data_IF_915169885840
#
_entry.id   IF_915169885840
#
_cell.length_a   1.000
_cell.length_b   1.000
_cell.length_c   1.000
_cell.angle_alpha   90.00
_cell.angle_beta   90.00
_cell.angle_gamma   90.00
#
_symmetry.space_group_name_H-M   'P 1'
#
loop_
_entity.id
_entity.type
_entity.pdbx_description
1 polymer ?
#
# COMPACT_ATOMS: atom_id res chain seq x y z
N UNK A 1 29.94 -8.34 16.12
CA UNK A 1 29.02 -7.73 16.63
C UNK A 1 28.39 -7.27 14.75
N UNK A 2 27.67 -7.66 14.77
CA UNK A 2 26.84 -7.98 13.52
C UNK A 2 27.03 -7.06 13.03
N UNK A 3 27.59 -6.99 11.25
CA UNK A 3 27.32 -6.26 10.52
C UNK A 3 26.26 -6.88 9.84
N UNK A 4 24.96 -7.17 10.42
CA UNK A 4 23.86 -7.38 9.26
C UNK A 4 23.48 -6.29 8.65
N UNK A 5 23.87 -6.89 6.93
CA UNK A 5 23.23 -6.84 5.82
C UNK A 5 22.00 -6.23 6.15
N UNK A 6 21.16 -5.18 6.24
CA UNK A 6 20.21 -4.57 5.51
C UNK A 6 20.08 -5.09 4.04
N UNK A 7 19.49 -5.79 4.10
CA UNK A 7 19.12 -6.34 2.47
C UNK A 7 18.46 -5.22 2.06
N UNK A 8 19.04 -4.12 1.43
CA UNK A 8 18.34 -3.00 0.71
C UNK A 8 17.33 -3.59 -0.29
N UNK A 9 16.35 -3.52 0.28
CA UNK A 9 14.81 -3.76 -0.72
C UNK A 9 15.26 -2.94 -1.46
N UNK A 10 15.52 -2.84 -2.83
CA UNK A 10 15.60 -2.04 -4.22
C UNK A 10 14.78 -1.53 -3.70
N UNK A 11 15.06 0.14 -4.16
CA UNK A 11 13.82 1.29 -4.45
C UNK A 11 12.89 1.45 -5.55
N UNK A 12 13.57 0.11 -6.62
CA UNK A 12 12.09 -0.13 -8.04
C UNK A 12 11.22 -1.27 -7.27
N UNK A 13 10.88 -1.61 -6.33
CA UNK A 13 9.97 -2.58 -5.98
C UNK A 13 8.69 -1.56 -5.28
N UNK A 14 7.56 -1.31 -5.65
CA UNK A 14 6.29 -1.05 -6.18
C UNK A 14 5.67 -1.59 -6.52
N UNK A 15 4.19 -1.44 -5.50
CA UNK A 15 2.95 -2.60 -5.60
C UNK A 15 1.91 -1.52 -5.87
N UNK A 16 1.15 -1.55 -6.55
CA UNK A 16 -0.21 -1.04 -6.66
C UNK A 16 -1.52 -1.37 -5.50
N UNK A 17 -1.62 -0.41 -5.47
CA UNK A 17 -2.88 -0.23 -4.22
C UNK A 17 -4.02 0.92 -4.40
N UNK A 18 -5.41 0.59 -4.10
CA UNK A 18 -6.43 1.45 -4.13
C UNK A 18 -6.55 2.18 -2.54
N UNK A 19 -6.83 3.45 -2.73
CA UNK A 19 -7.16 3.92 -1.60
C UNK A 19 -8.35 3.75 -1.61
N UNK A 20 -8.78 3.75 -0.07
CA UNK A 20 -9.82 3.61 0.36
C UNK A 20 -10.85 5.13 1.01
N UNK A 21 -11.68 5.25 1.07
CA UNK A 21 -12.53 6.33 1.83
C UNK A 21 -11.71 6.90 3.00
N UNK A 22 -11.00 5.93 4.12
CA UNK A 22 -10.68 6.20 4.91
C UNK A 22 -9.23 6.98 4.99
N UNK A 23 -9.15 7.16 3.71
CA UNK A 23 -7.32 7.72 3.63
C UNK A 23 -7.71 8.82 3.36
N UNK A 24 -7.88 10.05 4.44
CA UNK A 24 -7.96 11.54 4.04
C UNK A 24 -6.86 12.45 3.17
N UNK A 25 -6.05 11.74 2.85
CA UNK A 25 -5.16 12.72 2.11
C UNK A 25 -4.82 12.14 0.87
N UNK A 26 -5.57 11.01 0.53
CA UNK A 26 -5.66 10.18 -0.73
C UNK A 26 -7.14 10.21 -1.38
N UNK A 27 -7.26 10.37 -2.79
CA UNK A 27 -8.08 10.02 -3.47
C UNK A 27 -9.26 8.78 -3.14
N UNK A 28 -10.23 8.60 -2.59
CA UNK A 28 -10.93 7.35 -2.38
C UNK A 28 -10.90 6.43 -4.04
N UNK A 29 -10.95 5.24 -3.98
CA UNK A 29 -10.65 4.36 -5.28
C UNK A 29 -9.85 4.57 -6.50
N UNK A 30 -9.01 5.63 -6.29
CA UNK A 30 -7.62 5.86 -7.13
C UNK A 30 -6.15 5.00 -6.94
N UNK A 31 -5.87 4.43 -7.60
CA UNK A 31 -4.78 3.72 -7.83
C UNK A 31 -3.45 4.39 -7.57
N UNK A 32 -2.49 3.67 -6.57
CA UNK A 32 -1.50 4.52 -6.69
C UNK A 32 -0.50 3.43 -6.36
N UNK A 33 0.92 4.09 -6.74
CA UNK A 33 1.71 2.94 -7.00
C UNK A 33 3.14 3.60 -5.85
N UNK A 34 3.09 2.54 -4.62
CA UNK A 34 4.22 2.96 -3.16
C UNK A 34 4.79 1.78 -3.24
N UNK A 35 6.11 1.50 -2.09
CA UNK A 35 6.78 0.83 -1.82
C UNK A 35 6.23 -0.09 -0.99
N UNK A 36 6.27 -1.55 -1.01
CA UNK A 36 5.21 -2.50 -0.36
C UNK A 36 5.24 -2.48 1.07
N UNK A 37 6.34 -1.98 2.16
CA UNK A 37 6.02 -1.46 3.53
C UNK A 37 5.15 -0.54 3.29
N UNK A 38 4.84 0.74 2.74
CA UNK A 38 4.37 1.35 2.66
C UNK A 38 2.48 0.89 2.26
N UNK A 39 2.75 0.51 1.43
CA UNK A 39 1.45 -0.65 1.17
C UNK A 39 0.93 -1.16 2.24
N UNK A 40 1.93 -1.94 2.63
CA UNK A 40 1.51 -2.66 4.17
C UNK A 40 0.65 -1.59 5.32
N UNK A 41 1.75 -0.83 5.48
CA UNK A 41 1.07 -0.21 6.70
C UNK A 41 0.19 0.86 5.94
N UNK A 42 -0.50 1.04 4.78
CA UNK A 42 -1.85 1.76 4.86
C UNK A 42 -3.17 0.41 4.42
N UNK A 43 -2.55 -0.68 4.02
CA UNK A 43 -3.83 -1.71 4.38
C UNK A 43 -4.17 -1.67 5.94
N UNK A 44 -2.99 -1.95 6.60
CA UNK A 44 -3.03 -2.10 8.28
C UNK A 44 -3.84 -1.56 8.71
N UNK A 45 -3.77 0.21 8.09
CA UNK A 45 -4.83 1.22 9.03
C UNK A 45 -6.24 1.16 8.20
N UNK A 46 -6.27 0.18 7.04
CA UNK A 46 -7.65 0.26 6.88
C UNK A 46 -7.61 1.29 5.37
N UNK A 47 -6.59 1.90 5.10
CA UNK A 47 -6.19 3.24 3.98
C UNK A 47 -6.50 3.16 2.70
N UNK A 48 -5.94 1.19 2.17
CA UNK A 48 -5.75 1.33 1.58
C UNK A 48 -6.00 -0.52 1.13
N UNK A 49 -6.62 -0.81 -0.67
CA UNK A 49 -6.66 -1.95 -0.32
C UNK A 49 -6.14 -3.13 -1.87
N UNK A 50 -6.18 -4.09 -1.72
CA UNK A 50 -5.21 -4.43 -3.11
C UNK A 50 -6.47 -4.27 -4.39
N UNK A 51 -5.72 -3.79 -5.72
CA UNK A 51 -6.37 -3.20 -6.67
C UNK A 51 -7.03 -4.34 -7.14
N UNK A 52 -6.87 -5.62 -7.33
CA UNK A 52 -7.63 -7.12 -8.17
C UNK A 52 -8.77 -7.03 -6.88
N UNK A 53 -8.31 -6.54 -5.20
CA UNK A 53 -9.27 -7.20 -4.13
C UNK A 53 -10.28 -5.19 -4.16
N UNK A 54 -10.53 -5.20 -5.18
CA UNK A 54 -11.52 -4.38 -5.62
C UNK A 54 -12.75 -4.61 -4.12
N UNK A 55 -12.81 -3.23 -3.19
CA UNK A 55 -13.54 -3.63 -2.14
C UNK A 55 -15.04 -3.53 -2.90
N UNK A 56 -15.71 -4.39 -2.81
CA UNK A 56 -16.59 -4.34 -3.68
C UNK A 56 -17.72 -3.61 -3.41
N UNK A 57 -17.92 -2.93 -4.35
CA UNK A 57 -18.93 -1.80 -4.54
C UNK A 57 -19.73 -2.65 -4.33
N UNK A 58 -20.80 -2.55 -3.06
CA UNK A 58 -22.47 -2.67 -2.75
C UNK A 58 -22.45 -2.06 -1.01
N UNK A 59 -23.60 -0.74 -1.60
CA UNK A 59 -24.54 -0.66 -2.39
C UNK A 59 -24.77 0.99 -1.54
#
# INVERSE_FOLDING_TARGET
>A
MAKEEKKAIKLTDKVKIVATEEAKHMVAGQEYEVHPTQAELLKKKGWAVDPGKKASAKA
#
